data_IF_135965034048
#
_entry.id   IF_135965034048
#
_cell.length_a   1.000
_cell.length_b   1.000
_cell.length_c   1.000
_cell.angle_alpha   90.00
_cell.angle_beta   90.00
_cell.angle_gamma   90.00
#
_symmetry.space_group_name_H-M   'P 1'
#
loop_
_entity.id
_entity.type
_entity.pdbx_description
1 polymer ?
#
# COMPACT_ATOMS: atom_id res chain seq x y z
N UNK A 1 -8.80 28.12 -21.62
CA UNK A 1 -9.07 26.77 -21.64
C UNK A 1 -7.45 26.17 -21.68
N UNK A 2 -7.86 25.35 -20.32
CA UNK A 2 -6.15 24.33 -20.12
C UNK A 2 -5.03 25.20 -19.65
N UNK A 3 -3.75 25.18 -19.23
CA UNK A 3 -3.32 23.58 -18.95
C UNK A 3 -3.46 23.16 -17.39
N UNK A 4 -3.94 21.81 -17.68
CA UNK A 4 -3.52 20.44 -16.66
C UNK A 4 -2.13 21.07 -15.92
N UNK A 5 -2.10 21.27 -14.69
CA UNK A 5 -1.02 21.23 -13.96
C UNK A 5 -0.95 19.88 -13.03
N UNK A 6 -0.61 19.10 -13.59
CA UNK A 6 0.50 17.92 -13.27
C UNK A 6 1.21 18.22 -12.23
N UNK A 7 0.34 18.68 -11.08
CA UNK A 7 0.93 18.48 -9.67
C UNK A 7 2.15 17.31 -9.72
N UNK A 8 3.15 17.41 -9.75
CA UNK A 8 4.12 16.61 -9.11
C UNK A 8 4.56 16.80 -7.51
N UNK A 9 3.88 16.39 -7.23
CA UNK A 9 3.11 16.09 -5.54
C UNK A 9 4.65 16.18 -4.83
N UNK A 10 4.61 17.25 -4.13
CA UNK A 10 5.64 17.63 -3.05
C UNK A 10 4.88 16.24 -2.32
N UNK A 11 6.09 15.36 -1.70
CA UNK A 11 6.02 13.83 -1.19
C UNK A 11 6.63 14.57 0.25
N UNK A 12 5.68 15.13 1.34
CA UNK A 12 5.68 15.75 2.46
C UNK A 12 6.63 14.68 3.16
N UNK A 13 7.40 14.44 3.67
CA UNK A 13 8.12 13.35 4.57
C UNK A 13 7.31 12.96 6.03
N UNK A 14 6.18 13.03 5.39
CA UNK A 14 5.53 12.33 6.97
C UNK A 14 5.24 10.93 6.69
N UNK A 15 5.78 10.08 7.47
CA UNK A 15 5.95 9.05 8.21
C UNK A 15 4.95 8.82 9.62
N UNK A 16 4.29 7.80 8.74
CA UNK A 16 2.95 7.52 10.04
C UNK A 16 3.25 5.67 10.43
N UNK A 17 3.19 5.35 12.01
CA UNK A 17 2.61 4.32 12.09
C UNK A 17 1.75 3.30 11.95
N UNK A 18 1.64 2.32 11.74
CA UNK A 18 0.01 1.34 11.84
C UNK A 18 0.17 0.01 12.08
N UNK A 19 -0.69 -0.07 12.65
CA UNK A 19 -0.87 -1.84 13.33
C UNK A 19 -1.29 -2.72 12.20
N UNK A 20 -0.70 -3.55 11.93
CA UNK A 20 -1.08 -4.43 10.91
C UNK A 20 -2.96 -5.46 10.62
N UNK A 21 -3.27 -5.08 9.75
CA UNK A 21 -4.87 -5.64 9.83
C UNK A 21 -5.51 -6.18 8.65
N UNK A 22 -6.06 -6.99 8.89
CA UNK A 22 -6.49 -8.16 8.04
C UNK A 22 -7.49 -7.52 6.77
N UNK A 23 -6.91 -7.80 5.52
CA UNK A 23 -7.38 -7.55 4.37
C UNK A 23 -9.27 -7.70 3.91
N UNK A 24 -10.05 -7.03 3.68
CA UNK A 24 -10.94 -7.71 3.34
C UNK A 24 -11.13 -8.82 2.16
N UNK A 25 -12.04 -9.90 2.02
CA UNK A 25 -11.74 -10.65 0.98
C UNK A 25 -11.80 -10.13 -0.53
N UNK A 26 -12.60 -9.47 -1.39
CA UNK A 26 -12.44 -8.37 -2.14
C UNK A 26 -11.07 -7.31 -2.47
N UNK A 27 -10.68 -7.07 -1.78
CA UNK A 27 -9.13 -6.34 -1.85
C UNK A 27 -8.25 -7.22 -2.08
N UNK A 28 -8.02 -8.55 -1.95
CA UNK A 28 -6.57 -9.87 -1.94
C UNK A 28 -6.45 -9.42 -3.07
N UNK A 29 -5.61 -9.64 -3.12
CA UNK A 29 -4.60 -9.99 -4.62
C UNK A 29 -4.50 -8.46 -5.62
N UNK A 30 -5.21 -7.10 -4.99
CA UNK A 30 -5.49 -5.96 -6.04
C UNK A 30 -3.94 -5.05 -5.64
N UNK A 31 -2.95 -5.70 -4.64
CA UNK A 31 -1.89 -4.60 -4.47
C UNK A 31 -2.16 -3.55 -3.89
N UNK A 32 -3.13 -3.40 -2.64
CA UNK A 32 -3.77 -1.98 -2.32
C UNK A 32 -3.83 -2.20 -0.87
N UNK A 33 -3.83 -0.93 0.05
CA UNK A 33 -4.26 -1.11 1.40
C UNK A 33 -5.25 -0.08 1.87
N UNK A 34 -5.62 -0.36 3.02
CA UNK A 34 -6.79 0.70 3.29
C UNK A 34 -6.52 1.34 4.61
N UNK A 35 -6.62 2.57 4.35
CA UNK A 35 -6.15 3.70 5.78
C UNK A 35 -7.05 4.24 5.91
N UNK A 36 -7.40 5.17 7.12
CA UNK A 36 -8.41 6.12 7.79
C UNK A 36 -8.26 7.30 6.70
N UNK A 37 -9.30 7.94 5.81
CA UNK A 37 -9.12 9.09 5.15
C UNK A 37 -8.33 10.60 6.56
N UNK A 38 -7.96 10.43 7.96
CA UNK A 38 -7.59 11.17 8.17
C UNK A 38 -6.16 11.11 8.27
N UNK A 39 -5.59 9.82 8.39
CA UNK A 39 -3.97 9.36 8.46
C UNK A 39 -3.81 9.43 6.41
N UNK A 40 -4.47 9.20 5.46
CA UNK A 40 -4.39 10.18 4.54
C UNK A 40 -3.88 11.34 4.26
N UNK A 41 -4.74 12.35 5.04
CA UNK A 41 -4.45 13.05 4.98
C UNK A 41 -3.23 14.12 5.24
N UNK A 42 -2.72 13.15 6.78
CA UNK A 42 -1.89 13.46 7.32
C UNK A 42 -0.52 12.74 6.88
N UNK A 43 -0.39 11.74 6.01
CA UNK A 43 0.25 11.34 5.06
C UNK A 43 0.72 12.29 3.95
N UNK A 44 -0.17 13.05 3.80
CA UNK A 44 -0.33 13.75 2.21
C UNK A 44 -1.17 13.36 1.24
N UNK A 45 -1.24 12.49 1.35
CA UNK A 45 -1.31 11.10 -0.10
C UNK A 45 -3.34 11.35 0.10
N UNK A 46 -3.15 11.50 -1.91
CA UNK A 46 -4.93 11.06 -2.13
C UNK A 46 -5.30 9.25 -2.34
N UNK A 47 -6.17 9.53 -2.46
CA UNK A 47 -7.32 8.19 -2.98
C UNK A 47 -6.53 7.54 -4.08
N UNK A 48 -5.77 6.72 -4.12
CA UNK A 48 -5.12 6.18 -6.01
C UNK A 48 -3.67 6.37 -5.43
N UNK A 49 -3.00 6.88 -4.49
CA UNK A 49 -1.76 7.02 -4.62
C UNK A 49 -1.19 5.92 -3.74
N UNK A 50 0.39 6.25 -4.34
CA UNK A 50 0.87 4.92 -3.80
C UNK A 50 2.39 5.67 -2.42
N UNK A 51 2.10 4.30 -1.66
CA UNK A 51 2.72 4.84 -0.66
C UNK A 51 3.73 3.83 -0.58
N UNK A 52 4.59 3.93 0.45
CA UNK A 52 5.46 2.82 0.74
C UNK A 52 5.25 2.40 1.72
N UNK A 53 5.31 1.36 1.91
CA UNK A 53 5.03 0.23 3.92
C UNK A 53 6.53 -0.22 4.19
N UNK A 54 7.17 -0.21 5.16
CA UNK A 54 7.84 -0.53 5.87
C UNK A 54 7.43 -1.58 6.92
N UNK A 55 7.75 -2.68 6.75
CA UNK A 55 7.23 -3.77 7.84
C UNK A 55 9.29 -4.22 8.34
N UNK A 56 10.00 -5.28 8.17
CA UNK A 56 11.43 -5.73 7.94
C UNK A 56 11.67 -5.21 6.74
N UNK A 57 10.63 -5.72 5.98
CA UNK A 57 11.33 -5.02 4.17
C UNK A 57 10.20 -4.34 3.51
N UNK A 58 11.00 -2.59 2.91
CA UNK A 58 9.64 -2.16 2.14
C UNK A 58 9.30 -2.90 1.15
N UNK A 59 8.11 -2.27 0.96
CA UNK A 59 7.01 -3.00 -0.09
C UNK A 59 6.21 -1.69 -0.19
N UNK A 60 4.93 -1.42 -1.20
CA UNK A 60 4.69 -0.45 -1.79
C UNK A 60 3.26 -0.91 -2.71
N UNK A 61 2.29 -0.26 -2.00
CA UNK A 61 0.79 -0.36 -2.62
C UNK A 61 0.16 1.02 -2.84
N UNK A 62 -1.26 0.41 -3.51
CA UNK A 62 -1.96 2.04 -3.47
C UNK A 62 -2.83 2.13 -2.13
N UNK A 63 -3.06 3.80 -2.07
CA UNK A 63 -3.61 3.82 -0.76
C UNK A 63 -5.05 4.19 -1.07
N UNK A 64 -6.12 3.16 -0.75
CA UNK A 64 -7.67 3.75 -0.62
C UNK A 64 -8.09 3.74 0.77
N UNK A 65 -9.13 4.81 0.60
CA UNK A 65 -9.73 4.66 2.25
C UNK A 65 -10.42 3.59 2.86
N UNK A 66 -10.29 3.72 4.51
CA UNK A 66 -10.74 2.47 4.95
C UNK A 66 -12.71 2.80 5.36
N UNK A 67 -13.07 1.94 5.38
CA UNK A 67 -14.46 1.54 5.47
C UNK A 67 -14.94 2.76 7.00
N UNK A 68 -16.22 3.84 7.66
CA UNK A 68 -16.08 3.97 8.51
C UNK A 68 -16.14 3.20 10.25
N UNK A 69 -16.43 1.82 9.71
CA UNK A 69 -16.23 1.09 11.09
C UNK A 69 -14.76 0.85 11.43
N UNK A 70 -13.90 0.58 10.71
CA UNK A 70 -12.48 1.09 10.68
C UNK A 70 -11.16 1.88 10.75
N UNK A 71 -12.22 3.24 11.53
CA UNK A 71 -11.77 4.44 11.12
C UNK A 71 -11.41 5.24 12.34
N UNK A 72 -10.16 5.61 13.20
CA UNK A 72 -9.47 6.21 14.26
C UNK A 72 -8.51 4.71 14.79
N UNK A 73 -8.53 3.70 14.22
CA UNK A 73 -7.80 2.52 15.12
C UNK A 73 -6.00 2.55 14.81
N UNK A 74 -5.86 3.92 13.99
CA UNK A 74 -4.66 3.04 13.41
C UNK A 74 -4.17 2.01 12.79
N UNK A 75 -4.97 1.66 11.90
CA UNK A 75 -4.69 0.63 11.06
C UNK A 75 -4.49 0.34 9.85
N UNK A 76 -3.76 -0.64 9.25
CA UNK A 76 -3.54 -0.34 7.72
C UNK A 76 -3.81 -2.32 7.42
N UNK A 77 -5.35 -1.82 7.23
CA UNK A 77 -5.34 -3.55 6.29
C UNK A 77 -4.79 -3.91 4.34
N UNK A 78 -4.42 -4.77 4.83
CA UNK A 78 -2.93 -5.85 3.50
C UNK A 78 -3.35 -7.28 3.85
N UNK A 79 -3.61 -7.46 2.70
CA UNK A 79 -3.98 -8.70 2.07
C UNK A 79 -2.43 -9.92 2.41
N UNK A 80 -2.79 -11.16 2.11
CA UNK A 80 -1.27 -12.35 3.06
C UNK A 80 -0.24 -11.60 1.67
N UNK A 81 -0.31 -11.49 0.58
CA UNK A 81 0.62 -11.19 -0.49
C UNK A 81 1.22 -10.20 -0.23
N UNK A 82 0.78 -8.86 0.38
CA UNK A 82 1.49 -7.79 1.00
C UNK A 82 2.40 -7.67 1.69
N UNK A 83 1.46 -8.31 2.96
CA UNK A 83 2.24 -9.00 3.94
C UNK A 83 3.48 -9.45 4.27
N UNK A 84 3.52 -10.77 3.10
CA UNK A 84 4.65 -11.49 3.02
C UNK A 84 5.65 -10.79 2.11
N UNK A 85 5.26 -9.46 1.49
CA UNK A 85 6.40 -8.69 0.62
C UNK A 85 7.61 -7.66 1.51
N UNK A 86 5.81 -6.70 2.35
CA UNK A 86 6.86 -6.52 3.89
C UNK A 86 7.35 -7.37 5.06
N UNK A 87 7.01 -8.65 4.95
CA UNK A 87 7.87 -9.26 5.51
C UNK A 87 7.14 -9.23 7.16
N UNK A 88 5.98 -8.88 7.39
CA UNK A 88 4.96 -8.44 8.31
C UNK A 88 3.56 -9.36 8.60
N UNK A 89 3.43 -9.40 10.13
CA UNK A 89 2.45 -10.44 10.35
C UNK A 89 1.15 -9.59 10.81
N UNK A 90 0.00 -9.95 11.22
CA UNK A 90 -1.28 -9.48 11.43
C UNK A 90 -0.87 -8.91 13.28
N UNK A 91 -1.23 -7.87 13.64
CA UNK A 91 -1.52 -7.22 14.91
C UNK A 91 0.29 -6.30 14.92
N UNK A 92 1.46 -6.68 14.09
CA UNK A 92 2.62 -6.34 13.65
C UNK A 92 2.26 -4.58 13.89
N UNK A 93 3.75 -3.84 13.91
CA UNK A 93 3.77 -2.66 13.65
C UNK A 93 4.21 -2.17 11.58
N UNK A 94 3.94 -1.57 11.16
CA UNK A 94 4.38 -0.97 10.02
C UNK A 94 4.76 0.28 9.96
N UNK A 95 5.54 0.68 8.84
CA UNK A 95 5.00 2.21 8.57
C UNK A 95 5.11 2.64 7.31
N UNK A 96 4.29 3.58 7.29
CA UNK A 96 3.94 4.34 5.81
C UNK A 96 4.34 5.66 5.82
N UNK A 97 4.54 5.69 4.31
CA UNK A 97 4.90 7.39 3.64
C UNK A 97 4.26 7.28 2.06
N UNK A 98 3.90 8.55 2.24
CA UNK A 98 3.70 8.84 0.58
C UNK A 98 5.10 8.51 -0.40
N UNK A 99 4.69 8.29 -1.49
CA UNK A 99 5.45 8.66 -2.94
C UNK A 99 5.83 8.83 -4.05
N UNK A 100 6.51 9.86 -4.84
CA UNK A 100 6.15 9.74 -5.85
C UNK A 100 6.66 8.60 -6.73
N UNK A 101 5.72 8.06 -8.03
CA UNK A 101 6.01 7.01 -8.64
C UNK A 101 6.04 7.32 -10.34
N UNK A 102 6.94 6.85 -11.04
CA UNK A 102 7.15 6.54 -12.42
C UNK A 102 7.15 5.32 -13.28
N UNK A 103 6.42 5.47 -14.15
CA UNK A 103 5.73 4.39 -14.91
C UNK A 103 6.83 3.81 -15.72
N UNK A 104 6.69 2.47 -14.92
CA UNK A 104 8.25 1.31 -15.39
C UNK A 104 8.72 1.23 -16.62
N UNK A 105 9.81 1.28 -17.22
CA UNK A 105 10.19 1.17 -19.23
C UNK A 105 10.32 -0.27 -19.19
N UNK A 106 10.61 -0.81 -18.35
CA UNK A 106 10.63 -2.32 -18.26
C UNK A 106 11.10 -3.32 -17.09
N UNK A 107 10.60 -4.48 -17.13
CA UNK A 107 10.28 -5.30 -16.27
C UNK A 107 11.01 -6.79 -16.44
N UNK A 108 11.95 -6.91 -15.47
CA UNK A 108 11.78 -8.49 -15.34
C UNK A 108 11.79 -8.94 -14.49
N UNK A 109 10.88 -10.54 -14.54
CA UNK A 109 10.18 -11.40 -13.38
C UNK A 109 10.85 -12.52 -13.87
N UNK A 110 10.91 -13.06 -12.75
CA UNK A 110 11.80 -14.57 -12.71
C UNK A 110 10.78 -15.49 -12.06
N UNK A 111 10.08 -16.69 -12.54
CA UNK A 111 9.25 -17.81 -11.44
C UNK A 111 10.33 -17.93 -10.15
N UNK A 112 9.40 -17.63 -9.01
CA UNK A 112 10.20 -18.75 -7.83
C UNK A 112 9.76 -20.26 -8.31
N UNK A 113 10.96 -21.09 -8.13
CA UNK A 113 11.15 -22.48 -8.34
C UNK A 113 10.66 -22.50 -7.23
N UNK A 114 9.37 -23.20 -7.72
CA UNK A 114 8.78 -24.34 -6.62
C UNK A 114 7.04 -24.28 -7.07
N UNK A 115 6.54 -23.65 -8.04
CA UNK A 115 5.47 -23.21 -8.19
C UNK A 115 5.19 -24.66 -9.81
N UNK A 116 4.75 -25.95 -9.37
CA UNK A 116 4.49 -26.76 -10.28
C UNK A 116 2.95 -26.79 -11.05
N UNK A 117 3.29 -25.99 -11.97
CA UNK A 117 1.91 -25.60 -12.43
C UNK A 117 0.63 -26.79 -12.13
N UNK A 118 -0.42 -27.61 -12.16
CA UNK A 118 -1.23 -28.55 -11.77
C UNK A 118 -1.77 -28.59 -13.64
N UNK A 119 -1.45 -30.17 -13.78
CA UNK A 119 -1.58 -30.33 -14.99
C UNK A 119 -2.92 -30.19 -15.03
N UNK A 120 -3.51 -29.64 -16.36
CA UNK A 120 -5.29 -29.74 -16.52
C UNK A 120 -5.90 -30.98 -17.28
#
# INVERSE_FOLDING_TARGET
MNPSRRRHAQVDENTLSFRVAEALPKDVGRGLVRLDPQDLERLGVSIGDVVEITGKRPTVARAMPAYAEQRGQGLIQMDGILRANASASLDERVTARGMAVQPARSLVLAPVEGMRGAPG
#
